data_IF_469934037416
#
_entry.id   IF_469934037416
#
_cell.length_a   1.000
_cell.length_b   1.000
_cell.length_c   1.000
_cell.angle_alpha   90.00
_cell.angle_beta   90.00
_cell.angle_gamma   90.00
#
_symmetry.space_group_name_H-M   'P 1'
#
loop_
_entity.id
_entity.type
_entity.pdbx_description
1 polymer ?
#
# COMPACT_ATOMS: atom_id res chain seq x y z
N UNK A 1 48.98 8.36 -10.23
CA UNK A 1 50.54 9.02 -10.22
C UNK A 1 51.11 9.81 -8.92
N UNK A 2 51.69 9.39 -8.36
CA UNK A 2 53.35 10.29 -7.37
C UNK A 2 53.32 9.08 -6.71
N UNK A 3 54.97 8.75 -7.31
CA UNK A 3 55.93 8.04 -6.75
C UNK A 3 56.59 9.11 -5.63
N UNK A 4 56.98 7.79 -4.20
CA UNK A 4 57.80 8.82 -3.38
C UNK A 4 58.95 7.85 -3.30
N UNK A 5 60.21 8.78 -4.16
CA UNK A 5 61.18 7.86 -4.01
C UNK A 5 61.74 8.30 -2.57
N UNK A 6 62.51 7.30 -1.52
CA UNK A 6 63.11 8.14 -0.53
C UNK A 6 64.22 6.95 -0.26
N UNK A 7 65.27 7.12 -0.25
CA UNK A 7 67.15 6.73 0.24
C UNK A 7 67.05 5.29 1.07
N UNK A 8 67.85 4.49 0.06
CA UNK A 8 68.70 3.23 0.99
C UNK A 8 70.19 3.65 1.65
N UNK A 9 69.66 3.78 2.85
CA UNK A 9 71.01 3.76 3.25
C UNK A 9 71.42 2.30 4.46
N UNK A 10 72.81 1.61 3.97
CA UNK A 10 73.05 0.78 4.59
C UNK A 10 73.63 0.30 5.82
N UNK A 11 73.31 -0.01 6.82
CA UNK A 11 73.70 -0.62 8.08
C UNK A 11 73.87 -1.88 8.32
N UNK A 12 75.60 -2.19 8.74
CA UNK A 12 75.33 -3.59 8.45
C UNK A 12 75.10 -4.90 9.79
N UNK A 13 74.47 -5.54 9.30
CA UNK A 13 73.59 -6.46 10.08
C UNK A 13 74.62 -7.26 10.80
N UNK A 14 74.75 -7.11 11.80
CA UNK A 14 75.53 -8.45 12.90
C UNK A 14 74.58 -9.66 13.23
N UNK A 15 74.81 -10.51 12.48
CA UNK A 15 73.93 -11.81 12.41
C UNK A 15 73.97 -12.82 13.82
N UNK A 16 73.29 -12.02 14.95
CA UNK A 16 73.05 -13.34 15.87
C UNK A 16 71.82 -13.76 15.84
N UNK A 17 71.59 -14.52 15.46
CA UNK A 17 70.54 -15.73 15.42
C UNK A 17 69.54 -15.45 16.58
N UNK A 18 68.01 -15.19 16.39
CA UNK A 18 67.26 -15.23 16.84
C UNK A 18 66.33 -15.62 15.91
N UNK A 19 65.76 -16.86 15.60
CA UNK A 19 64.78 -17.57 14.95
C UNK A 19 63.60 -17.57 16.16
N UNK A 20 63.02 -16.10 16.72
CA UNK A 20 61.86 -16.33 17.45
C UNK A 20 60.54 -16.86 16.64
N UNK A 21 60.56 -18.11 16.55
CA UNK A 21 59.32 -18.92 16.18
C UNK A 21 58.81 -18.58 17.11
N UNK A 22 57.74 -17.58 16.03
CA UNK A 22 56.26 -17.07 16.73
C UNK A 22 55.64 -18.41 16.06
N UNK A 23 55.35 -19.43 16.69
CA UNK A 23 54.22 -20.32 17.49
C UNK A 23 52.95 -19.67 17.60
N UNK A 24 52.10 -19.78 16.83
CA UNK A 24 50.86 -19.29 17.78
C UNK A 24 50.45 -20.01 18.26
N UNK A 25 50.27 -20.52 19.72
CA UNK A 25 49.98 -20.54 20.39
C UNK A 25 48.26 -20.45 20.23
N UNK A 26 47.09 -21.16 20.16
CA UNK A 26 46.42 -21.44 19.25
C UNK A 26 45.60 -22.08 20.74
N UNK A 27 45.88 -21.28 21.52
CA UNK A 27 45.18 -21.80 22.91
C UNK A 27 43.82 -22.71 22.85
N UNK A 28 42.89 -23.76 22.85
CA UNK A 28 42.01 -24.51 22.59
C UNK A 28 41.37 -23.63 23.00
N UNK A 29 40.08 -23.46 22.58
CA UNK A 29 38.78 -22.71 23.33
C UNK A 29 38.80 -23.65 24.56
N UNK A 30 38.95 -23.19 25.73
CA UNK A 30 38.68 -24.14 26.77
C UNK A 30 37.04 -24.69 27.07
N UNK A 31 36.63 -25.80 27.66
CA UNK A 31 35.34 -26.33 28.05
C UNK A 31 34.74 -25.74 29.02
N UNK A 32 34.71 -24.34 29.83
CA UNK A 32 34.56 -23.31 30.46
C UNK A 32 33.65 -22.63 29.19
N UNK A 33 34.54 -22.38 28.43
CA UNK A 33 34.43 -21.16 27.33
C UNK A 33 33.55 -21.53 26.57
N UNK A 34 32.97 -22.96 26.01
CA UNK A 34 32.46 -23.31 25.13
C UNK A 34 31.14 -23.55 25.56
N UNK A 35 31.08 -23.95 27.02
CA UNK A 35 29.29 -24.30 27.65
C UNK A 35 29.12 -22.56 27.96
N UNK A 36 29.67 -21.77 28.14
CA UNK A 36 29.12 -20.42 28.35
C UNK A 36 28.86 -19.84 27.04
N UNK A 37 29.25 -19.97 26.13
CA UNK A 37 28.85 -20.43 24.65
C UNK A 37 27.92 -20.62 24.34
N UNK A 38 27.80 -22.29 24.68
CA UNK A 38 26.46 -22.74 24.48
C UNK A 38 25.38 -21.94 25.05
N UNK A 39 25.30 -21.91 26.35
CA UNK A 39 24.19 -21.57 27.40
C UNK A 39 23.93 -19.60 26.58
N UNK A 40 24.67 -18.92 26.25
CA UNK A 40 24.62 -17.89 25.54
C UNK A 40 23.51 -17.56 24.10
N UNK A 41 24.17 -18.84 23.58
CA UNK A 41 23.43 -19.03 21.93
C UNK A 41 22.03 -20.05 22.56
N UNK A 42 22.10 -20.98 23.45
CA UNK A 42 20.70 -21.14 24.22
C UNK A 42 19.66 -19.89 24.08
N UNK A 43 20.26 -19.24 25.03
CA UNK A 43 19.24 -17.84 25.89
C UNK A 43 18.82 -17.01 24.50
N UNK A 44 19.87 -16.67 23.76
CA UNK A 44 18.86 -16.34 22.23
C UNK A 44 18.28 -16.53 21.81
N UNK A 45 18.24 -18.13 21.37
CA UNK A 45 17.39 -18.90 20.16
C UNK A 45 15.86 -19.13 20.99
N UNK A 46 16.02 -18.89 22.32
CA UNK A 46 14.61 -18.93 23.10
C UNK A 46 13.93 -17.57 22.96
N UNK A 47 14.82 -16.08 23.25
CA UNK A 47 14.67 -15.20 23.06
C UNK A 47 14.00 -14.71 21.80
N UNK A 48 14.82 -15.03 20.55
CA UNK A 48 14.41 -15.51 19.05
C UNK A 48 12.96 -16.18 19.09
N UNK A 49 12.67 -17.34 19.74
CA UNK A 49 11.36 -17.91 19.56
C UNK A 49 10.42 -16.90 20.37
N UNK A 50 10.58 -16.59 21.16
CA UNK A 50 9.82 -16.09 22.00
C UNK A 50 8.68 -14.75 21.20
N UNK A 51 10.15 -13.87 20.83
CA UNK A 51 10.11 -13.01 20.23
C UNK A 51 8.68 -13.29 18.35
N UNK A 52 9.38 -14.42 17.56
CA UNK A 52 8.46 -15.17 17.28
C UNK A 52 7.21 -15.36 17.64
N UNK A 53 6.91 -15.78 18.53
CA UNK A 53 5.85 -16.32 18.95
C UNK A 53 4.68 -15.42 19.25
N UNK A 54 5.59 -13.95 19.79
CA UNK A 54 4.63 -12.66 20.20
C UNK A 54 4.06 -11.88 18.57
N UNK A 55 5.29 -11.63 17.96
CA UNK A 55 4.79 -11.30 16.28
C UNK A 55 3.50 -11.92 15.55
N UNK A 56 3.26 -13.46 16.01
CA UNK A 56 2.56 -14.67 15.05
C UNK A 56 1.64 -14.10 15.89
N UNK A 57 1.29 -13.94 17.27
CA UNK A 57 0.06 -13.78 17.62
C UNK A 57 -0.34 -12.23 18.05
N UNK A 58 0.64 -11.06 17.59
CA UNK A 58 -0.12 -9.77 17.35
C UNK A 58 -0.23 -9.68 15.59
N UNK A 59 0.06 -10.63 15.12
CA UNK A 59 -0.15 -10.63 13.57
C UNK A 59 -1.78 -11.35 13.57
N UNK A 60 -1.97 -12.22 14.19
CA UNK A 60 -3.05 -12.80 14.23
C UNK A 60 -4.37 -11.94 14.89
N UNK A 61 -4.33 -11.46 15.94
CA UNK A 61 -5.06 -10.80 16.18
C UNK A 61 -5.31 -9.66 15.95
N UNK A 62 -4.56 -8.62 15.05
CA UNK A 62 -4.60 -7.57 13.98
C UNK A 62 -5.81 -8.26 13.07
N UNK A 63 -4.83 -9.53 12.27
CA UNK A 63 -5.89 -10.02 11.11
C UNK A 63 -7.67 -10.17 11.63
N UNK A 64 -7.88 -10.50 13.04
CA UNK A 64 -8.90 -11.15 13.50
C UNK A 64 -9.47 -9.48 13.51
N UNK A 65 -9.04 -8.39 13.79
CA UNK A 65 -9.59 -7.25 13.76
C UNK A 65 -10.00 -6.47 12.85
N UNK A 66 -9.49 -7.44 11.45
CA UNK A 66 -9.16 -6.65 10.32
C UNK A 66 -8.00 -5.53 10.04
N UNK A 67 -7.22 -4.87 11.47
CA UNK A 67 -5.75 -4.56 10.76
C UNK A 67 -4.92 -4.86 10.12
N UNK A 68 -5.36 -5.50 8.89
CA UNK A 68 -4.57 -5.91 7.75
C UNK A 68 -2.92 -5.31 7.89
N UNK A 69 -2.96 -4.14 7.97
CA UNK A 69 -1.54 -2.87 7.74
C UNK A 69 -1.03 -3.80 9.38
N UNK A 70 -1.17 -3.90 10.48
CA UNK A 70 -0.36 -3.88 11.31
C UNK A 70 -0.32 -5.95 11.34
N UNK A 71 -1.30 -6.40 10.87
CA UNK A 71 -0.78 -7.81 10.64
C UNK A 71 -0.19 -8.32 9.47
N UNK A 72 0.36 -7.40 8.74
CA UNK A 72 1.28 -7.18 7.75
C UNK A 72 2.60 -7.23 8.32
N UNK A 73 2.72 -5.95 9.01
CA UNK A 73 4.20 -5.79 9.69
C UNK A 73 4.47 -7.03 10.58
N UNK A 74 3.29 -6.70 11.23
CA UNK A 74 3.92 -8.48 12.68
C UNK A 74 4.47 -9.17 12.00
N UNK A 75 3.48 -10.14 10.91
CA UNK A 75 3.88 -11.65 10.03
C UNK A 75 5.25 -11.42 9.31
N UNK A 76 5.53 -9.72 8.87
CA UNK A 76 6.99 -9.62 8.34
C UNK A 76 7.97 -9.79 9.30
N UNK A 77 7.47 -9.13 10.80
CA UNK A 77 8.56 -9.06 11.98
C UNK A 77 9.00 -10.63 12.12
N UNK A 78 7.64 -11.90 12.47
CA UNK A 78 7.72 -13.06 12.31
C UNK A 78 9.21 -13.92 11.48
N UNK A 79 9.06 -13.36 10.03
CA UNK A 79 9.68 -13.85 9.06
C UNK A 79 10.86 -13.14 9.25
N UNK A 80 11.42 -12.11 9.49
CA UNK A 80 12.68 -11.69 10.09
C UNK A 80 13.34 -12.35 10.72
N UNK A 81 12.62 -13.40 12.06
CA UNK A 81 13.67 -13.84 13.02
C UNK A 81 13.06 -15.39 12.30
N UNK A 82 12.32 -15.66 11.85
CA UNK A 82 12.50 -17.25 11.06
C UNK A 82 12.45 -16.90 9.66
N UNK A 83 13.51 -16.83 8.99
CA UNK A 83 13.18 -17.00 7.77
C UNK A 83 12.57 -17.85 6.76
N UNK A 84 12.10 -18.42 6.19
CA UNK A 84 11.69 -19.74 5.21
C UNK A 84 10.11 -20.21 6.41
N UNK A 85 9.92 -19.42 7.34
CA UNK A 85 9.15 -20.16 7.98
C UNK A 85 7.27 -20.39 7.31
N UNK A 86 7.23 -21.49 7.07
CA UNK A 86 5.57 -22.00 6.27
C UNK A 86 4.73 -21.34 6.90
N UNK A 87 4.57 -21.12 8.46
CA UNK A 87 3.29 -20.25 8.70
C UNK A 87 3.14 -19.03 8.85
N UNK A 88 4.10 -17.95 9.24
CA UNK A 88 3.95 -17.14 9.06
C UNK A 88 4.21 -16.14 7.28
N UNK A 89 4.79 -17.03 6.36
CA UNK A 89 4.81 -16.92 5.12
C UNK A 89 3.36 -16.96 4.57
N UNK A 90 2.93 -18.35 4.97
CA UNK A 90 1.28 -18.23 4.57
C UNK A 90 0.16 -17.29 5.56
N UNK A 91 0.90 -16.72 6.35
CA UNK A 91 0.25 -15.66 6.96
C UNK A 91 0.17 -14.35 6.43
N UNK A 92 1.35 -14.06 6.03
CA UNK A 92 1.66 -13.07 5.67
C UNK A 92 1.33 -12.72 4.00
N UNK A 93 1.01 -13.87 3.40
CA UNK A 93 0.59 -13.82 1.37
C UNK A 93 -0.70 -13.50 2.03
N UNK A 94 -1.70 -13.80 2.82
CA UNK A 94 -2.87 -13.75 3.27
C UNK A 94 -3.14 -12.42 3.07
N UNK A 95 -2.67 -11.78 4.30
CA UNK A 95 -2.97 -10.51 4.77
C UNK A 95 -2.63 -9.61 3.89
N UNK A 96 -1.43 -10.10 2.77
CA UNK A 96 -1.16 -9.11 1.25
C UNK A 96 -2.44 -9.18 0.14
N UNK A 97 -3.14 -10.25 0.61
CA UNK A 97 -4.57 -10.51 -0.32
C UNK A 97 -5.35 -9.20 0.02
N UNK A 98 -6.03 -8.81 1.06
CA UNK A 98 -6.76 -8.59 1.89
C UNK A 98 -6.50 -7.19 1.73
N UNK A 99 -5.03 -6.69 1.98
CA UNK A 99 -4.68 -5.51 1.69
C UNK A 99 -4.61 -4.70 0.24
N UNK A 100 -4.19 -5.41 -0.84
CA UNK A 100 -4.92 -5.06 -2.43
C UNK A 100 -5.88 -4.84 -2.37
N UNK A 101 -7.13 -5.98 -1.99
CA UNK A 101 -8.40 -6.08 -2.35
C UNK A 101 -8.61 -4.75 -1.24
N UNK A 102 -9.07 -3.99 -0.05
CA UNK A 102 -8.70 -2.97 0.31
C UNK A 102 -8.70 -1.61 -0.17
N UNK A 103 -7.43 -1.70 -1.10
CA UNK A 103 -6.69 -0.59 -1.89
C UNK A 103 -7.69 -0.67 -3.31
N UNK A 104 -7.74 -1.57 -4.18
CA UNK A 104 -8.65 -1.29 -5.04
C UNK A 104 -9.77 -1.19 -4.45
N UNK A 105 -10.70 -1.50 -3.60
CA UNK A 105 -12.29 -1.13 -3.23
C UNK A 105 -11.92 0.63 -3.16
N UNK A 106 -10.74 0.98 -2.40
CA UNK A 106 -10.91 2.50 -2.30
C UNK A 106 -10.61 2.72 -3.39
N UNK A 107 -9.72 2.89 -4.32
CA UNK A 107 -9.14 3.06 -5.47
C UNK A 107 -10.58 3.38 -6.48
N UNK A 108 -11.21 2.58 -6.49
CA UNK A 108 -12.60 1.93 -6.99
C UNK A 108 -13.57 3.02 -6.42
N UNK A 109 -13.64 3.83 -5.37
CA UNK A 109 -14.43 4.55 -4.23
C UNK A 109 -14.11 5.57 -5.01
N UNK A 110 -12.80 6.03 -4.80
CA UNK A 110 -12.35 7.45 -5.35
C UNK A 110 -12.59 7.76 -7.25
N UNK A 111 -12.64 6.67 -7.88
CA UNK A 111 -12.77 7.41 -9.12
C UNK A 111 -14.40 6.98 -9.85
N UNK A 112 -15.44 6.38 -8.88
CA UNK A 112 -16.70 6.78 -8.39
C UNK A 112 -16.82 8.13 -7.96
N UNK A 113 -16.34 8.90 -6.88
CA UNK A 113 -16.70 9.80 -6.51
C UNK A 113 -16.26 11.30 -7.52
N UNK A 114 -15.18 10.85 -8.12
CA UNK A 114 -14.29 11.97 -9.36
C UNK A 114 -15.62 11.92 -10.85
N UNK A 115 -16.15 10.58 -10.83
CA UNK A 115 -17.57 10.44 -11.83
C UNK A 115 -18.54 11.08 -12.01
N UNK A 116 -18.68 11.19 -10.32
CA UNK A 116 -20.07 11.42 -9.48
C UNK A 116 -19.76 13.48 -9.68
N UNK A 117 -18.76 14.08 -9.60
CA UNK A 117 -18.14 14.83 -9.12
C UNK A 117 -18.19 15.70 -10.40
N UNK A 118 -18.03 15.03 -11.79
CA UNK A 118 -17.67 15.59 -13.09
C UNK A 118 -18.99 15.66 -13.71
N UNK A 119 -19.88 14.89 -13.38
CA UNK A 119 -21.92 14.30 -13.67
C UNK A 119 -22.23 15.54 -13.26
N UNK A 120 -21.82 16.02 -11.99
CA UNK A 120 -22.67 16.77 -10.97
C UNK A 120 -22.07 18.63 -11.64
N UNK A 121 -21.09 18.77 -12.63
CA UNK A 121 -20.22 20.22 -13.53
C UNK A 121 -21.22 20.15 -14.35
N UNK A 122 -21.35 18.81 -15.38
CA UNK A 122 -21.89 18.97 -16.29
C UNK A 122 -23.65 18.98 -16.18
N UNK A 123 -24.00 18.75 -14.98
CA UNK A 123 -25.54 18.64 -14.74
C UNK A 123 -26.04 20.46 -14.72
N UNK A 124 -25.01 21.18 -13.64
CA UNK A 124 -25.07 22.67 -13.16
C UNK A 124 -25.14 23.00 -15.22
N UNK A 125 -24.41 22.98 -15.55
CA UNK A 125 -23.84 23.44 -17.25
C UNK A 125 -25.46 22.98 -17.66
N UNK A 126 -25.56 21.99 -18.25
CA UNK A 126 -26.85 21.52 -18.66
C UNK A 126 -28.16 22.16 -18.07
N UNK A 127 -28.18 21.85 -17.12
CA UNK A 127 -29.33 23.35 -16.21
C UNK A 127 -29.54 24.60 -17.08
N UNK A 128 -27.96 25.38 -16.77
CA UNK A 128 -28.04 27.06 -16.44
C UNK A 128 -27.87 26.89 -18.18
N UNK A 129 -27.62 26.36 -19.02
CA UNK A 129 -28.04 26.47 -20.48
C UNK A 129 -29.39 25.89 -21.31
N UNK A 130 -30.02 25.59 -20.36
CA UNK A 130 -31.67 24.83 -20.58
C UNK A 130 -31.50 23.62 -21.45
N UNK A 131 -30.50 22.53 -21.19
CA UNK A 131 -30.14 21.90 -21.96
C UNK A 131 -31.12 20.48 -21.21
N UNK A 132 -32.47 20.55 -21.35
CA UNK A 132 -33.11 19.84 -20.71
C UNK A 132 -32.83 18.32 -20.69
N UNK A 133 -32.82 18.07 -21.67
CA UNK A 133 -32.39 16.76 -22.45
C UNK A 133 -31.40 16.22 -21.95
N UNK A 134 -29.76 17.02 -22.08
CA UNK A 134 -28.72 16.28 -21.80
C UNK A 134 -28.59 16.33 -19.83
N UNK A 135 -29.69 17.43 -19.26
CA UNK A 135 -29.43 17.62 -17.87
C UNK A 135 -30.30 16.03 -16.90
N UNK A 136 -31.53 15.39 -18.09
CA UNK A 136 -31.99 13.88 -17.78
C UNK A 136 -30.91 13.03 -18.03
N UNK A 137 -30.11 12.62 -18.37
CA UNK A 137 -29.29 12.03 -19.28
C UNK A 137 -28.12 12.24 -18.39
N UNK A 138 -27.42 13.03 -18.26
CA UNK A 138 -26.72 12.85 -16.88
C UNK A 138 -26.94 12.30 -15.54
N UNK A 139 -28.59 12.62 -15.00
CA UNK A 139 -29.26 12.38 -13.43
C UNK A 139 -29.30 10.75 -13.47
N UNK A 140 -29.13 10.10 -14.91
CA UNK A 140 -29.65 8.70 -15.29
C UNK A 140 -28.36 8.14 -14.92
N UNK A 141 -27.12 8.61 -15.01
CA UNK A 141 -25.92 8.44 -15.17
C UNK A 141 -25.29 8.63 -13.77
N UNK A 142 -25.64 10.20 -13.31
CA UNK A 142 -25.07 10.06 -11.65
C UNK A 142 -25.95 9.00 -10.74
N UNK A 143 -27.66 9.06 -10.84
CA UNK A 143 -28.44 8.09 -9.74
C UNK A 143 -27.78 7.00 -9.52
N UNK A 144 -27.09 6.07 -10.06
CA UNK A 144 -26.61 5.02 -9.64
C UNK A 144 -25.11 4.81 -9.10
N UNK A 145 -24.49 5.78 -9.10
CA UNK A 145 -23.32 6.87 -8.40
C UNK A 145 -23.37 6.70 -7.35
N UNK A 146 -24.73 7.09 -6.71
CA UNK A 146 -25.39 7.43 -5.59
C UNK A 146 -25.96 6.32 -4.44
N UNK A 147 -25.50 5.76 -3.30
CA UNK A 147 -26.52 5.43 -2.09
C UNK A 147 -27.54 5.02 -2.74
N UNK A 148 -28.61 3.74 -2.71
CA UNK A 148 -29.86 3.30 -3.29
C UNK A 148 -30.65 4.39 -2.20
N UNK A 149 -30.64 4.49 -0.62
CA UNK A 149 -31.56 5.20 0.19
C UNK A 149 -30.79 6.47 0.58
N UNK A 150 -30.29 7.36 -0.03
CA UNK A 150 -29.88 8.61 0.15
C UNK A 150 -30.21 9.50 -0.48
N UNK A 151 -30.83 10.87 0.74
CA UNK A 151 -31.78 11.48 0.11
C UNK A 151 -31.27 12.62 -1.29
N UNK A 152 -29.92 12.76 -1.45
CA UNK A 152 -29.57 13.07 -2.77
C UNK A 152 -29.81 12.20 -3.74
N UNK A 153 -29.92 11.55 -3.70
CA UNK A 153 -31.00 10.03 -4.98
C UNK A 153 -31.96 10.30 -5.00
N UNK A 154 -32.66 10.36 -3.49
CA UNK A 154 -34.55 10.81 -4.17
C UNK A 154 -34.65 12.65 -4.79
N UNK A 155 -33.77 12.90 -4.05
CA UNK A 155 -33.79 14.66 -5.12
C UNK A 155 -33.18 14.44 -6.35
N UNK A 156 -32.39 13.74 -6.84
CA UNK A 156 -32.43 13.42 -8.48
C UNK A 156 -33.33 12.88 -8.79
N UNK A 157 -34.07 11.85 -8.23
CA UNK A 157 -35.47 11.46 -9.45
C UNK A 157 -36.41 12.31 -9.28
N UNK A 158 -36.77 13.06 -8.29
CA UNK A 158 -37.54 13.77 -8.14
C UNK A 158 -37.10 15.64 -9.23
N UNK A 159 -35.96 15.52 -9.17
CA UNK A 159 -35.51 16.41 -10.30
C UNK A 159 -35.65 16.37 -11.66
N UNK A 160 -35.17 14.80 -12.01
CA UNK A 160 -35.54 14.35 -12.99
C UNK A 160 -37.10 14.14 -13.73
N UNK A 161 -37.92 13.62 -13.06
CA UNK A 161 -39.26 13.91 -13.34
C UNK A 161 -39.73 15.38 -13.48
N UNK A 162 -39.76 16.38 -12.49
CA UNK A 162 -39.31 17.96 -13.33
C UNK A 162 -38.99 18.53 -14.56
N UNK A 163 -37.94 18.08 -14.94
CA UNK A 163 -37.28 18.17 -15.67
C UNK A 163 -38.40 17.66 -17.05
N UNK A 164 -38.29 16.25 -17.15
CA UNK A 164 -39.29 15.42 -18.14
C UNK A 164 -40.60 16.40 -18.08
N UNK A 165 -41.08 17.03 -17.27
CA UNK A 165 -42.83 17.78 -17.18
C UNK A 165 -41.92 19.04 -17.94
N UNK A 166 -40.98 19.44 -18.05
CA UNK A 166 -40.62 20.47 -19.07
C UNK A 166 -40.16 20.28 -20.68
N UNK A 167 -39.55 19.06 -20.71
CA UNK A 167 -39.41 18.86 -22.03
C UNK A 167 -41.15 18.16 -22.60
N UNK A 168 -42.06 17.93 -22.19
CA UNK A 168 -43.47 17.41 -22.16
C UNK A 168 -43.95 18.51 -22.89
N UNK A 169 -43.78 19.58 -22.18
CA UNK A 169 -44.42 20.99 -22.29
C UNK A 169 -44.22 21.64 -23.55
N UNK A 170 -43.12 21.26 -23.65
CA UNK A 170 -42.13 22.09 -25.13
C UNK A 170 -41.87 23.79 -25.05
N UNK A 171 -41.52 23.89 -23.62
CA UNK A 171 -41.31 25.25 -23.37
C UNK A 171 -40.67 25.82 -23.73
N UNK A 172 -39.24 25.42 -24.63
CA UNK A 172 -38.32 26.24 -25.12
C UNK A 172 -38.24 24.89 -26.24
N UNK A 173 -38.29 25.52 -27.50
CA UNK A 173 -38.40 24.68 -28.72
C UNK A 173 -36.88 24.79 -29.48
N UNK A 174 -36.37 25.63 -29.14
CA UNK A 174 -35.19 26.84 -29.92
C UNK A 174 -33.56 25.87 -29.10
N UNK A 175 -33.88 25.24 -27.37
CA UNK A 175 -33.12 24.99 -27.11
C UNK A 175 -32.82 23.07 -26.73
N UNK A 176 -33.77 22.58 -27.20
CA UNK A 176 -34.59 21.31 -27.14
C UNK A 176 -32.96 20.41 -28.36
N UNK A 177 -31.54 20.21 -27.51
CA UNK A 177 -30.68 19.50 -28.24
C UNK A 177 -31.32 18.58 -27.95
N UNK A 178 -31.21 17.77 -29.30
CA UNK A 178 -31.49 16.03 -29.60
C UNK A 178 -30.86 15.25 -28.97
N UNK A 179 -29.30 15.74 -28.48
CA UNK A 179 -28.59 14.59 -28.39
C UNK A 179 -27.11 15.28 -27.29
N UNK A 180 -27.46 14.52 -26.02
CA UNK A 180 -25.85 14.74 -25.15
C UNK A 180 -25.23 14.56 -25.47
N UNK A 181 -24.33 15.04 -26.11
CA UNK A 181 -22.99 14.47 -26.75
C UNK A 181 -22.10 13.40 -25.47
N UNK A 182 -22.00 12.42 -25.77
CA UNK A 182 -21.04 11.11 -25.42
C UNK A 182 -19.81 12.20 -24.16
N UNK A 183 -19.63 13.15 -25.32
CA UNK A 183 -17.91 14.00 -24.34
C UNK A 183 -18.63 14.74 -23.35
N UNK A 184 -19.90 15.55 -23.22
CA UNK A 184 -20.65 15.89 -22.16
C UNK A 184 -20.88 14.52 -20.64
N UNK A 185 -21.14 13.63 -21.31
CA UNK A 185 -21.26 12.26 -20.54
C UNK A 185 -19.68 11.89 -20.01
N UNK A 186 -19.12 11.45 -20.60
CA UNK A 186 -17.42 11.39 -20.56
C UNK A 186 -16.76 11.73 -19.59
N UNK A 187 -16.19 13.04 -20.20
CA UNK A 187 -15.80 13.94 -19.40
C UNK A 187 -14.28 13.42 -18.58
N UNK A 188 -13.58 12.57 -19.56
CA UNK A 188 -12.39 12.09 -18.31
C UNK A 188 -11.28 13.43 -18.43
N UNK A 189 -10.85 13.32 -17.60
CA UNK A 189 -10.36 14.87 -17.41
C UNK A 189 -8.73 14.73 -18.11
N UNK A 190 -8.51 14.96 -19.40
CA UNK A 190 -7.72 15.83 -20.06
C UNK A 190 -6.27 15.74 -18.93
#
# INVERSE_FOLDING_TARGET
MKRFLAALACIPLTLTGSVFELTPAIAAPTAAAQQAQQQQRAKEQRAKAASYRRYMRLGYAANKQRDYQTAQSSFQAALRIRPGDPYATKALRNVRGFVRRNELIRAANVARQKRADALGQTLQQATAGQDWQCAVAVIDNLTPLLPANSLKRAELLAYRSRLQGLIGAEANVTRWSTICSQASLTAQGR
#
